data_IF_164554630360
#
_entry.id   IF_164554630360
#
_cell.length_a   1.000
_cell.length_b   1.000
_cell.length_c   1.000
_cell.angle_alpha   90.00
_cell.angle_beta   90.00
_cell.angle_gamma   90.00
#
_symmetry.space_group_name_H-M   'P 1'
#
loop_
_entity.id
_entity.type
_entity.pdbx_description
1 polymer ?
#
# COMPACT_ATOMS: atom_id res chain seq x y z
N UNK A 1 17.81 12.79 -20.52
CA UNK A 1 17.51 11.39 -20.01
C UNK A 1 16.31 11.42 -19.46
N UNK A 2 15.79 10.31 -20.26
CA UNK A 2 13.95 10.11 -19.98
C UNK A 2 13.85 10.10 -18.59
N UNK A 3 12.77 10.88 -18.90
CA UNK A 3 11.93 10.38 -17.87
C UNK A 3 11.11 8.91 -17.65
N UNK A 4 11.48 8.15 -16.95
CA UNK A 4 11.25 6.49 -16.43
C UNK A 4 9.46 6.78 -16.51
N UNK A 5 8.89 7.17 -17.80
CA UNK A 5 7.63 6.90 -18.22
C UNK A 5 7.58 5.09 -17.36
N UNK A 6 6.79 5.12 -16.45
CA UNK A 6 6.20 4.21 -15.98
C UNK A 6 4.95 3.74 -17.62
N UNK A 7 5.23 2.78 -18.39
CA UNK A 7 4.30 2.41 -19.04
C UNK A 7 3.04 2.02 -18.48
N UNK A 8 2.27 3.10 -18.52
CA UNK A 8 0.61 2.90 -18.41
C UNK A 8 -0.02 1.51 -19.08
N UNK A 9 -0.49 0.92 -18.78
CA UNK A 9 -1.06 -0.70 -18.76
C UNK A 9 -2.14 0.02 -20.18
N UNK A 10 -2.06 -0.31 -21.59
CA UNK A 10 -3.30 0.05 -22.34
C UNK A 10 -4.14 -0.91 -22.58
N UNK A 11 -5.68 -0.70 -21.29
CA UNK A 11 -6.56 -1.15 -21.18
C UNK A 11 -6.91 -1.95 -22.48
N UNK A 12 -6.93 -1.19 -23.94
CA UNK A 12 -7.35 -1.73 -24.74
C UNK A 12 -7.01 -3.30 -25.47
N UNK A 13 -5.61 -3.45 -25.22
CA UNK A 13 -4.93 -4.48 -25.01
C UNK A 13 -5.10 -5.18 -24.34
N UNK A 14 -5.95 -5.46 -23.49
CA UNK A 14 -6.63 -6.81 -23.04
C UNK A 14 -6.78 -8.25 -23.81
N UNK A 15 -6.25 -8.77 -23.57
CA UNK A 15 -6.43 -10.15 -24.51
C UNK A 15 -7.52 -11.26 -24.02
N UNK A 16 -8.67 -10.81 -24.13
CA UNK A 16 -9.86 -11.65 -23.83
C UNK A 16 -10.06 -12.98 -24.39
N UNK A 17 -9.61 -13.04 -25.55
CA UNK A 17 -9.39 -14.65 -26.30
C UNK A 17 -8.29 -15.44 -26.04
N UNK A 18 -7.04 -15.14 -25.16
CA UNK A 18 -6.22 -15.77 -24.96
C UNK A 18 -6.38 -16.35 -23.99
N UNK A 19 -5.49 -17.68 -23.73
CA UNK A 19 -5.67 -18.58 -22.52
C UNK A 19 -5.08 -17.94 -21.17
N UNK A 20 -5.47 -18.73 -20.35
CA UNK A 20 -5.24 -17.86 -18.92
C UNK A 20 -4.45 -17.53 -18.61
N UNK A 21 -3.13 -17.88 -18.78
CA UNK A 21 -1.54 -17.65 -18.10
C UNK A 21 -1.23 -16.39 -19.40
N UNK A 22 -1.80 -15.65 -20.42
CA UNK A 22 -1.92 -14.93 -20.90
C UNK A 22 -2.46 -13.68 -20.55
N UNK A 23 -3.85 -13.48 -19.74
CA UNK A 23 -4.25 -12.89 -18.80
C UNK A 23 -3.87 -12.89 -18.05
N UNK A 24 -3.44 -13.07 -16.68
CA UNK A 24 -2.61 -13.35 -15.70
C UNK A 24 -2.10 -12.31 -15.83
N UNK A 25 -1.08 -12.78 -16.52
CA UNK A 25 0.34 -11.85 -16.97
C UNK A 25 0.09 -10.03 -17.39
N UNK A 26 -1.24 -10.03 -18.71
CA UNK A 26 -1.62 -8.63 -18.35
C UNK A 26 -1.89 -7.77 -17.09
N UNK A 27 -2.84 -8.85 -16.13
CA UNK A 27 -3.34 -8.43 -15.25
C UNK A 27 -2.31 -7.75 -14.27
N UNK A 28 -1.49 -8.85 -14.35
CA UNK A 28 -0.08 -8.08 -13.02
C UNK A 28 0.62 -6.89 -13.46
N UNK A 29 0.35 -6.44 -14.90
CA UNK A 29 1.02 -5.24 -15.09
C UNK A 29 -0.46 -4.14 -14.32
N UNK A 30 -1.53 -4.57 -13.67
CA UNK A 30 -1.72 -3.21 -12.90
C UNK A 30 -1.17 -4.06 -11.22
N UNK A 31 -1.30 -5.08 -11.07
CA UNK A 31 -0.54 -5.46 -9.58
C UNK A 31 0.79 -4.83 -9.43
N UNK A 32 1.68 -4.39 -9.90
CA UNK A 32 2.81 -3.76 -10.44
C UNK A 32 2.92 -2.00 -9.39
N UNK A 33 1.46 -2.07 -10.13
CA UNK A 33 1.29 -0.69 -9.65
C UNK A 33 1.06 0.33 -8.55
N UNK A 34 0.81 -1.21 -7.14
CA UNK A 34 0.99 -0.93 -5.88
C UNK A 34 1.81 -0.02 -5.08
N UNK A 35 1.64 0.85 -4.25
CA UNK A 35 2.60 1.41 -3.39
C UNK A 35 3.03 0.33 -2.69
N UNK A 36 4.17 0.85 -2.03
CA UNK A 36 4.96 -0.06 -1.16
C UNK A 36 6.01 0.89 -0.29
N UNK A 37 5.95 0.00 0.88
CA UNK A 37 7.33 1.06 1.84
C UNK A 37 8.75 1.09 0.97
N UNK A 38 8.58 2.38 1.36
CA UNK A 38 9.99 2.79 0.49
C UNK A 38 10.37 2.86 -0.61
N UNK A 39 8.80 2.17 -1.71
CA UNK A 39 8.92 1.69 -2.96
C UNK A 39 9.80 0.28 -3.59
N UNK A 40 9.89 -0.64 -2.07
CA UNK A 40 11.02 -1.67 -2.10
C UNK A 40 10.06 -2.50 -2.75
N UNK A 41 8.48 -2.97 -3.47
CA UNK A 41 7.97 -3.41 -4.26
C UNK A 41 8.24 -4.96 -4.13
N UNK A 42 7.76 -5.45 -3.13
CA UNK A 42 8.41 -6.84 -2.46
C UNK A 42 7.75 -7.55 -2.74
N UNK A 43 6.92 -8.04 -3.88
CA UNK A 43 6.04 -9.04 -4.50
C UNK A 43 7.08 -9.60 -5.72
N UNK A 44 6.60 -10.82 -5.80
CA UNK A 44 6.80 -11.91 -7.03
C UNK A 44 5.45 -12.64 -7.02
N UNK A 45 5.18 -13.42 -8.37
CA UNK A 45 4.33 -13.82 -8.85
C UNK A 45 4.84 -15.26 -9.72
N UNK A 46 4.23 -16.56 -9.37
CA UNK A 46 3.84 -17.58 -10.47
C UNK A 46 2.79 -17.01 -11.04
N UNK A 47 2.75 -17.75 -12.03
CA UNK A 47 1.66 -17.71 -12.91
C UNK A 47 1.48 -19.47 -13.90
N UNK A 48 0.51 -20.07 -13.24
CA UNK A 48 0.46 -21.77 -13.89
C UNK A 48 -1.19 -21.99 -14.08
N UNK A 49 -1.12 -22.20 -15.08
CA UNK A 49 -2.75 -22.31 -15.51
C UNK A 49 -3.78 -21.38 -15.69
N UNK A 50 -4.27 -21.23 -14.55
CA UNK A 50 -5.54 -20.22 -14.13
C UNK A 50 -5.25 -20.13 -12.70
N UNK A 51 -3.90 -20.27 -12.45
CA UNK A 51 -3.77 -19.75 -11.02
C UNK A 51 -2.27 -19.02 -10.89
N UNK A 52 -2.33 -18.22 -10.10
CA UNK A 52 -1.60 -16.94 -9.68
C UNK A 52 -1.23 -16.99 -8.92
N UNK A 53 -0.17 -17.44 -8.38
CA UNK A 53 0.42 -17.58 -6.88
C UNK A 53 1.30 -16.25 -6.31
N UNK A 54 1.06 -15.34 -5.56
CA UNK A 54 1.65 -14.50 -4.68
C UNK A 54 2.99 -14.72 -4.03
N UNK A 55 3.96 -14.25 -4.46
CA UNK A 55 4.84 -14.48 -3.33
C UNK A 55 5.22 -12.80 -2.34
N UNK A 56 5.63 -12.86 -1.06
CA UNK A 56 6.68 -12.38 -0.17
C UNK A 56 7.78 -12.04 -0.48
N UNK A 57 8.48 -11.17 -1.63
CA UNK A 57 9.96 -11.36 -1.87
C UNK A 57 10.75 -10.53 -0.47
N UNK A 58 11.22 -11.49 0.59
CA UNK A 58 11.34 -11.33 1.87
C UNK A 58 12.96 -10.59 1.68
N UNK A 59 13.83 -10.97 0.46
CA UNK A 59 15.19 -10.37 0.47
C UNK A 59 14.89 -8.35 0.36
N UNK A 60 13.80 -8.26 -0.13
CA UNK A 60 13.66 -6.91 -0.25
C UNK A 60 12.78 -6.00 1.20
N UNK A 61 12.73 -6.49 2.23
CA UNK A 61 12.27 -6.65 3.49
C UNK A 61 12.99 -4.72 3.80
N UNK A 62 12.61 -4.25 4.67
CA UNK A 62 12.96 -3.15 5.43
C UNK A 62 13.72 -3.51 7.06
N UNK A 63 14.48 -4.35 7.17
CA UNK A 63 14.64 -5.60 8.25
C UNK A 63 15.24 -4.52 9.69
N UNK A 64 15.34 -2.77 9.26
CA UNK A 64 15.88 -2.06 10.33
C UNK A 64 14.40 -1.40 10.78
N UNK A 65 13.54 -1.00 9.60
CA UNK A 65 12.35 -0.25 9.72
C UNK A 65 11.44 -1.28 9.80
N UNK A 66 10.97 -2.20 9.49
CA UNK A 66 9.73 -3.27 9.87
C UNK A 66 10.17 -4.76 9.65
N UNK A 67 10.75 -4.61 10.92
CA UNK A 67 11.53 -6.10 11.40
C UNK A 67 10.66 -7.00 11.19
N UNK A 68 9.67 -6.96 12.00
CA UNK A 68 8.50 -7.83 11.60
C UNK A 68 7.78 -7.93 10.47
N UNK A 69 8.32 -7.41 9.57
CA UNK A 69 7.52 -7.85 7.87
C UNK A 69 5.90 -7.22 7.85
N UNK A 70 5.56 -6.19 8.73
CA UNK A 70 4.01 -5.58 8.88
C UNK A 70 3.72 -4.90 7.14
N UNK A 71 4.67 -3.97 6.91
CA UNK A 71 4.79 -2.72 6.22
C UNK A 71 5.13 -3.67 4.76
N UNK A 72 5.95 -5.11 4.90
CA UNK A 72 6.31 -5.52 3.81
C UNK A 72 5.35 -6.68 3.45
N UNK A 73 3.82 -7.29 4.58
CA UNK A 73 3.18 -8.00 3.58
C UNK A 73 1.69 -6.78 3.24
N UNK A 74 1.90 -5.93 3.88
CA UNK A 74 0.39 -4.58 3.47
C UNK A 74 0.99 -4.56 1.83
N UNK A 75 2.23 -4.14 1.53
CA UNK A 75 2.44 -3.97 0.26
C UNK A 75 2.42 -4.70 -0.72
N UNK A 76 2.46 -6.10 -0.28
CA UNK A 76 1.86 -7.14 -1.15
C UNK A 76 0.35 -7.24 -0.90
N UNK A 77 -0.25 -6.92 -0.43
CA UNK A 77 -1.56 -7.17 -0.09
C UNK A 77 -2.03 -6.16 -0.87
N UNK A 78 -1.34 -5.06 -1.26
CA UNK A 78 -1.97 -4.07 -2.10
C UNK A 78 -1.44 -4.10 -3.43
N UNK A 79 -0.72 -4.66 -3.81
CA UNK A 79 -0.45 -5.61 -5.43
C UNK A 79 -1.80 -6.73 -5.27
N UNK A 80 -2.06 -7.57 -4.90
CA UNK A 80 -3.17 -8.07 -4.79
C UNK A 80 -4.34 -7.59 -4.89
N UNK A 81 -4.63 -6.49 -4.08
CA UNK A 81 -5.69 -5.54 -4.47
C UNK A 81 -6.15 -4.96 -5.50
N UNK A 82 -4.44 -4.65 -6.68
CA UNK A 82 -4.64 -4.10 -7.69
C UNK A 82 -4.79 -4.94 -8.80
N UNK A 83 -4.30 -6.53 -8.45
CA UNK A 83 -4.65 -7.72 -9.36
C UNK A 83 -6.01 -7.33 -9.59
N UNK A 84 -6.94 -8.28 -8.33
CA UNK A 84 -8.30 -8.00 -7.81
C UNK A 84 -9.58 -6.80 -8.88
N UNK A 85 -8.85 -5.43 -8.49
CA UNK A 85 -9.73 -4.15 -9.20
C UNK A 85 -9.61 -4.91 -10.77
N UNK A 86 -8.36 -4.49 -11.52
CA UNK A 86 -8.28 -5.16 -12.24
C UNK A 86 -8.53 -6.45 -13.43
N UNK A 87 -8.76 -7.61 -12.75
CA UNK A 87 -9.62 -8.74 -12.83
C UNK A 87 -10.91 -8.46 -12.95
N UNK A 88 -11.23 -7.60 -12.20
CA UNK A 88 -12.85 -7.11 -11.97
C UNK A 88 -13.32 -6.28 -13.30
N UNK A 89 -12.19 -5.35 -13.40
CA UNK A 89 -12.45 -4.69 -14.65
C UNK A 89 -12.64 -5.32 -15.89
N UNK A 90 -11.99 -6.50 -16.24
CA UNK A 90 -11.94 -6.97 -17.66
C UNK A 90 -13.02 -8.42 -17.71
N UNK A 91 -13.77 -8.63 -16.36
CA UNK A 91 -14.88 -10.05 -16.34
C UNK A 91 -14.53 -10.52 -15.74
N UNK A 92 -13.01 -11.00 -15.00
CA UNK A 92 -12.36 -11.94 -14.64
C UNK A 92 -12.55 -12.45 -13.76
N UNK A 93 -13.99 -13.30 -12.83
CA UNK A 93 -13.82 -13.54 -11.71
C UNK A 93 -12.64 -14.46 -11.20
N UNK A 94 -12.84 -14.23 -10.39
CA UNK A 94 -11.02 -14.70 -9.01
C UNK A 94 -11.32 -15.02 -7.67
N UNK A 95 -11.02 -16.11 -6.93
CA UNK A 95 -10.91 -16.32 -5.69
C UNK A 95 -9.70 -16.25 -5.10
N UNK A 96 -9.08 -15.94 -4.06
CA UNK A 96 -8.25 -15.81 -3.31
C UNK A 96 -8.35 -16.78 -2.31
N UNK A 97 -7.11 -17.10 -1.90
CA UNK A 97 -6.84 -18.49 -1.03
C UNK A 97 -5.52 -18.00 -0.28
N UNK A 98 -5.47 -17.70 1.12
CA UNK A 98 -4.25 -17.15 1.40
C UNK A 98 -3.87 -18.26 2.37
N UNK A 99 -2.51 -18.37 2.58
CA UNK A 99 -1.59 -19.31 3.17
C UNK A 99 -0.94 -19.29 4.60
N UNK A 100 -2.09 -20.47 5.20
CA UNK A 100 -1.59 -20.28 6.81
C UNK A 100 -0.14 -20.54 7.12
N UNK A 101 0.25 -20.03 8.03
CA UNK A 101 1.20 -19.66 8.43
C UNK A 101 2.04 -21.01 9.04
N UNK A 102 1.23 -21.74 9.43
CA UNK A 102 1.40 -23.29 9.63
C UNK A 102 1.79 -23.88 8.44
N UNK A 103 1.19 -23.87 7.27
CA UNK A 103 1.30 -24.25 5.70
C UNK A 103 2.42 -23.80 5.25
N UNK A 104 3.46 -23.46 5.66
CA UNK A 104 5.15 -22.99 5.14
C UNK A 104 5.51 -24.04 4.03
N UNK A 105 5.25 -23.62 2.84
CA UNK A 105 6.51 -24.90 1.87
C UNK A 105 7.25 -24.50 2.20
N UNK A 106 8.23 -25.25 2.18
CA UNK A 106 9.86 -25.23 2.44
C UNK A 106 10.53 -24.59 1.40
N UNK A 107 9.80 -24.25 0.05
CA UNK A 107 10.79 -23.80 -0.86
C UNK A 107 9.81 -23.15 -2.25
N UNK A 108 10.14 -21.97 -1.53
CA UNK A 108 10.08 -20.86 -2.98
C UNK A 108 10.90 -20.56 -3.60
N UNK A 109 11.34 -19.97 -4.80
CA UNK A 109 12.52 -19.07 -5.02
C UNK A 109 13.09 -18.25 -3.91
N UNK A 110 14.50 -18.51 -3.91
CA UNK A 110 15.57 -18.18 -2.64
C UNK A 110 14.86 -16.72 -2.02
N UNK A 111 14.68 -16.96 -1.10
CA UNK A 111 14.11 -15.85 -0.19
C UNK A 111 12.81 -15.36 -0.34
N UNK A 112 11.73 -15.66 -1.40
CA UNK A 112 10.28 -15.60 -1.61
C UNK A 112 9.38 -16.74 -0.72
N UNK A 113 7.90 -16.48 -0.22
CA UNK A 113 7.27 -16.38 0.88
C UNK A 113 6.22 -16.91 0.10
N UNK A 114 5.61 -17.96 -0.52
CA UNK A 114 4.49 -18.08 -1.07
C UNK A 114 3.23 -17.59 0.13
N UNK A 115 2.02 -16.44 -0.18
CA UNK A 115 1.28 -15.89 0.74
C UNK A 115 -0.11 -16.35 0.38
N UNK A 116 -0.16 -16.27 -0.64
CA UNK A 116 -1.71 -15.76 -1.37
C UNK A 116 -1.56 -17.12 -2.63
N UNK A 117 -2.56 -17.77 -3.26
CA UNK A 117 -2.89 -17.95 -4.68
C UNK A 117 -4.34 -17.25 -4.73
N UNK A 118 -4.35 -16.83 -6.00
CA UNK A 118 -5.44 -15.99 -7.00
C UNK A 118 -5.51 -17.23 -8.33
N UNK A 119 -7.22 -17.56 -7.74
CA UNK A 119 -7.78 -18.51 -8.80
C UNK A 119 -8.43 -17.71 -9.93
N UNK A 120 -8.14 -17.61 -10.95
CA UNK A 120 -9.26 -17.12 -12.17
C UNK A 120 -10.53 -18.13 -12.76
N UNK A 121 -11.63 -17.74 -12.90
CA UNK A 121 -12.52 -18.50 -13.18
C UNK A 121 -12.54 -18.95 -14.79
N UNK A 122 -13.02 -19.61 -15.32
CA UNK A 122 -12.73 -20.14 -16.58
C UNK A 122 -14.17 -19.46 -17.39
N UNK A 123 -14.88 -19.39 -16.75
CA UNK A 123 -16.41 -18.64 -17.13
C UNK A 123 -16.53 -16.92 -16.71
N UNK A 124 -16.27 -16.06 -17.63
CA UNK A 124 -16.92 -14.88 -17.55
C UNK A 124 -18.54 -14.70 -17.15
N UNK A 125 -18.87 -15.06 -16.11
CA UNK A 125 -20.41 -14.14 -15.80
C UNK A 125 -20.94 -12.87 -16.59
N UNK A 126 -20.88 -13.00 -17.80
CA UNK A 126 -21.64 -11.24 -18.36
C UNK A 126 -23.28 -11.58 -17.11
N UNK A 127 -22.56 -10.07 -16.10
CA UNK A 127 -23.42 -9.70 -15.48
C UNK A 127 -24.25 -8.35 -15.96
N UNK A 128 -25.95 -9.08 -15.80
CA UNK A 128 -26.70 -8.35 -16.68
C UNK A 128 -27.87 -7.88 -16.03
N UNK A 129 -27.72 -7.03 -14.64
CA UNK A 129 -28.30 -6.21 -13.93
C UNK A 129 -28.22 -5.18 -13.67
N UNK A 130 -29.47 -4.26 -13.14
CA UNK A 130 -29.24 -2.93 -13.25
C UNK A 130 -28.84 -2.67 -12.05
N UNK A 131 -28.48 -3.26 -10.53
CA UNK A 131 -27.62 -3.08 -9.67
C UNK A 131 -26.08 -3.07 -9.72
N UNK A 132 -25.80 -4.31 -10.91
CA UNK A 132 -24.47 -4.46 -11.51
C UNK A 132 -24.07 -3.22 -12.15
N UNK A 133 -25.07 -2.30 -12.62
CA UNK A 133 -24.36 -0.96 -13.59
C UNK A 133 -23.81 0.29 -12.88
N UNK A 134 -24.52 0.05 -11.45
CA UNK A 134 -23.68 0.99 -10.25
C UNK A 134 -22.44 0.71 -9.54
N UNK A 135 -22.50 -0.49 -9.46
CA UNK A 135 -21.28 -1.98 -9.32
C UNK A 135 -20.22 -1.29 -10.35
N UNK A 136 -20.20 -1.84 -11.00
CA UNK A 136 -19.80 -1.61 -12.79
C UNK A 136 -19.58 -0.21 -12.73
N UNK A 137 -20.08 1.01 -12.77
CA UNK A 137 -19.43 2.16 -12.04
C UNK A 137 -18.23 2.41 -11.20
N UNK A 138 -18.57 2.22 -10.43
CA UNK A 138 -17.69 1.98 -8.98
C UNK A 138 -16.47 1.23 -9.22
N UNK A 139 -16.55 -0.36 -9.80
CA UNK A 139 -14.86 -0.90 -9.93
C UNK A 139 -14.61 -0.13 -11.45
N UNK A 140 -14.87 0.42 -12.16
CA UNK A 140 -13.91 1.50 -13.44
C UNK A 140 -13.58 2.61 -13.05
N UNK A 141 -14.19 2.91 -11.92
CA UNK A 141 -13.35 4.03 -10.64
C UNK A 141 -12.35 3.98 -10.35
N UNK A 142 -12.67 2.60 -9.58
CA UNK A 142 -11.14 2.27 -8.60
C UNK A 142 -9.94 1.78 -9.84
N UNK A 143 -10.22 0.96 -11.15
CA UNK A 143 -9.45 0.60 -11.78
C UNK A 143 -8.76 1.87 -12.78
N UNK A 144 -9.76 2.87 -12.96
CA UNK A 144 -8.83 3.77 -13.87
C UNK A 144 -8.22 4.71 -12.69
N UNK A 145 -8.22 4.73 -11.22
CA UNK A 145 -7.46 5.36 -10.07
C UNK A 145 -6.34 4.81 -10.10
N UNK A 146 -6.24 3.51 -10.49
CA UNK A 146 -4.64 2.33 -10.76
C UNK A 146 -3.67 3.80 -11.06
N UNK A 147 -3.86 3.83 -11.99
CA UNK A 147 -2.87 4.60 -12.80
C UNK A 147 -2.84 6.24 -12.39
N UNK A 148 -3.62 6.56 -11.54
CA UNK A 148 -3.20 8.10 -10.93
C UNK A 148 -3.22 8.01 -9.37
N UNK A 149 -3.18 7.14 -8.73
CA UNK A 149 -2.63 6.66 -7.11
C UNK A 149 -1.95 7.66 -7.21
N UNK A 150 -1.49 8.45 -6.42
CA UNK A 150 0.27 8.94 -5.98
C UNK A 150 -0.02 9.01 -4.22
N UNK A 151 1.03 8.43 -4.00
CA UNK A 151 1.14 8.94 -2.02
C UNK A 151 1.48 10.59 -1.93
N UNK A 152 1.03 11.52 -1.71
CA UNK A 152 0.99 13.06 -1.41
C UNK A 152 1.68 13.07 0.05
N UNK A 153 2.83 13.51 -0.44
CA UNK A 153 3.94 14.32 0.59
C UNK A 153 3.55 15.73 1.18
N UNK A 154 3.03 16.39 0.42
CA UNK A 154 2.75 18.00 0.80
C UNK A 154 1.51 18.13 1.81
N UNK A 155 1.67 19.34 2.61
CA UNK A 155 0.19 19.67 3.58
C UNK A 155 -1.11 19.63 2.77
N UNK A 156 -1.80 19.11 3.28
CA UNK A 156 -3.49 18.66 3.18
C UNK A 156 -4.12 19.98 3.58
N UNK A 157 -5.06 20.27 2.93
CA UNK A 157 -6.23 21.66 3.14
C UNK A 157 -6.85 21.50 4.26
N UNK A 158 -7.47 22.23 4.27
CA UNK A 158 -8.24 22.35 6.04
C UNK A 158 -9.79 21.80 5.54
N UNK A 159 -10.14 21.25 4.11
CA UNK A 159 -11.42 21.08 3.75
C UNK A 159 -11.64 19.75 4.74
N UNK A 160 -12.75 19.46 4.57
CA UNK A 160 -13.26 17.95 5.20
C UNK A 160 -13.67 17.06 4.30
N UNK A 161 -13.03 15.77 4.30
CA UNK A 161 -13.88 14.86 3.58
C UNK A 161 -15.34 14.59 3.49
N UNK A 162 -16.09 14.19 2.30
CA UNK A 162 -17.54 13.98 2.67
C UNK A 162 -17.57 12.29 3.36
N UNK A 163 -18.48 12.77 4.39
CA UNK A 163 -19.15 12.01 5.00
C UNK A 163 -19.42 10.41 3.54
N UNK A 164 -20.08 10.40 3.22
CA UNK A 164 -20.27 9.17 2.14
C UNK A 164 -18.85 8.71 1.29
N UNK A 165 -17.91 9.22 1.72
CA UNK A 165 -16.43 8.82 1.31
C UNK A 165 -16.25 8.12 2.63
N UNK A 166 -16.14 8.65 3.59
CA UNK A 166 -15.90 7.84 5.12
C UNK A 166 -16.39 6.64 5.05
N UNK A 167 -17.51 6.78 4.96
CA UNK A 167 -18.85 5.68 5.17
C UNK A 167 -18.55 4.32 4.45
N UNK A 168 -18.11 5.10 3.16
CA UNK A 168 -17.52 3.74 2.24
C UNK A 168 -16.23 3.39 2.65
N UNK A 169 -15.25 3.68 2.98
CA UNK A 169 -13.78 3.62 3.46
C UNK A 169 -14.15 2.54 4.65
N UNK A 170 -15.17 2.74 5.81
CA UNK A 170 -15.52 1.63 6.52
C UNK A 170 -16.60 0.80 5.87
N UNK A 171 -17.09 0.92 5.18
CA UNK A 171 -17.72 -0.43 4.66
C UNK A 171 -16.50 -1.38 3.78
N UNK A 172 -16.00 -0.95 3.13
CA UNK A 172 -14.60 -1.21 2.08
C UNK A 172 -13.95 -2.18 2.68
N UNK A 173 -13.65 -1.70 4.39
CA UNK A 173 -12.47 -2.08 5.56
C UNK A 173 -13.28 -2.99 6.18
N UNK A 174 -14.43 -2.94 6.71
CA UNK A 174 -15.07 -4.36 7.43
C UNK A 174 -15.69 -5.23 6.31
N UNK A 175 -15.93 -5.16 4.78
CA UNK A 175 -15.73 -6.29 3.52
C UNK A 175 -14.97 -7.37 4.16
N UNK A 176 -13.72 -6.28 4.18
CA UNK A 176 -12.08 -7.51 4.20
C UNK A 176 -11.80 -7.99 5.59
N UNK A 177 -12.65 -7.93 6.61
CA UNK A 177 -12.69 -8.22 7.92
C UNK A 177 -11.01 -7.30 8.95
N UNK A 178 -11.34 -6.02 8.58
CA UNK A 178 -10.32 -5.09 8.38
C UNK A 178 -10.99 -4.12 9.43
N UNK A 179 -10.76 -3.77 10.76
CA UNK A 179 -11.21 -2.73 11.39
C UNK A 179 -10.46 -0.95 10.80
N UNK A 180 -11.65 0.01 11.01
CA UNK A 180 -10.95 1.32 10.17
C UNK A 180 -10.91 2.40 11.81
N UNK A 181 -10.46 2.69 11.91
CA UNK A 181 -10.67 3.67 13.27
C UNK A 181 -10.33 5.44 12.16
N UNK A 182 -11.30 6.01 12.06
CA UNK A 182 -11.45 7.21 11.26
C UNK A 182 -11.12 8.62 12.28
N UNK A 183 -9.94 9.43 12.55
CA UNK A 183 -9.64 10.29 13.18
C UNK A 183 -9.87 11.62 12.64
N UNK A 184 -10.73 12.01 12.79
CA UNK A 184 -11.13 13.44 12.84
C UNK A 184 -11.10 14.59 13.79
N UNK A 185 -11.06 13.91 15.13
CA UNK A 185 -11.10 15.26 16.28
C UNK A 185 -9.53 15.88 16.25
N UNK A 186 -9.50 17.54 16.61
CA UNK A 186 -7.63 17.71 16.03
C UNK A 186 -7.26 17.42 17.44
N UNK A 187 -7.69 17.50 18.52
CA UNK A 187 -6.67 16.85 20.04
C UNK A 187 -6.30 15.57 19.80
N UNK A 188 -7.55 14.66 19.50
CA UNK A 188 -6.64 13.25 18.92
C UNK A 188 -5.50 13.36 18.58
N UNK A 189 -5.82 13.96 16.61
CA UNK A 189 -5.11 13.97 15.35
C UNK A 189 -3.36 15.12 16.09
N UNK A 190 -3.73 15.40 17.44
CA UNK A 190 -2.61 16.42 17.46
C UNK A 190 -1.59 15.71 18.54
N UNK A 191 -1.88 14.19 19.30
CA UNK A 191 -1.85 13.77 19.87
C UNK A 191 -0.70 12.51 18.88
N UNK A 192 -1.72 12.08 17.83
CA UNK A 192 -1.17 11.15 17.05
C UNK A 192 0.21 11.89 16.70
N UNK A 193 0.63 13.12 16.00
CA UNK A 193 1.43 13.91 15.69
C UNK A 193 2.33 14.05 16.59
N UNK A 194 2.14 13.84 17.73
CA UNK A 194 2.90 14.25 18.92
C UNK A 194 3.94 12.38 19.13
N UNK A 195 2.85 11.62 18.83
CA UNK A 195 3.96 10.04 18.69
C UNK A 195 4.28 9.77 17.00
N UNK A 196 3.99 10.65 16.27
CA UNK A 196 4.96 10.57 15.40
C UNK A 196 6.28 10.94 15.36
N UNK A 197 6.04 12.68 15.80
CA UNK A 197 7.65 13.18 15.81
C UNK A 197 8.51 12.13 17.33
N UNK A 198 7.88 11.34 17.85
CA UNK A 198 9.26 10.71 18.57
C UNK A 198 9.44 9.59 17.92
N UNK A 199 8.39 9.08 16.98
CA UNK A 199 8.85 8.03 16.08
C UNK A 199 10.10 8.59 15.03
N UNK A 200 9.77 9.15 14.66
CA UNK A 200 10.88 10.00 13.78
C UNK A 200 12.06 10.30 14.38
N UNK A 201 12.17 11.28 15.61
CA UNK A 201 13.30 10.85 16.24
C UNK A 201 14.13 10.15 16.79
N UNK A 202 13.53 9.12 17.36
CA UNK A 202 13.98 7.60 17.14
C UNK A 202 14.64 6.58 16.35
N UNK A 203 13.87 6.79 15.07
CA UNK A 203 14.24 6.06 13.97
C UNK A 203 15.78 7.02 13.26
N UNK A 204 15.71 8.24 13.35
CA UNK A 204 16.56 8.89 13.11
C UNK A 204 18.05 9.15 13.84
N UNK A 205 17.89 8.72 14.90
CA UNK A 205 18.85 8.56 16.08
C UNK A 205 19.27 6.83 15.80
N UNK A 206 18.58 6.08 15.42
CA UNK A 206 19.83 4.78 14.98
C UNK A 206 20.32 4.61 13.97
N UNK A 207 21.38 4.68 13.86
CA UNK A 207 22.49 4.65 12.62
C UNK A 207 22.03 3.54 11.45
N UNK A 208 21.77 2.27 12.10
CA UNK A 208 21.29 1.53 11.21
C UNK A 208 20.04 1.97 10.32
N UNK A 209 19.26 2.29 10.98
CA UNK A 209 17.64 2.90 10.03
C UNK A 209 18.38 4.09 9.05
N UNK A 210 19.27 4.51 9.40
CA UNK A 210 19.82 5.91 8.24
C UNK A 210 20.26 5.08 7.60
N UNK A 211 20.94 4.25 7.70
CA UNK A 211 21.80 3.40 6.55
C UNK A 211 20.82 2.65 6.23
N UNK A 212 20.16 1.96 5.87
CA UNK A 212 19.02 1.24 5.46
C UNK A 212 17.90 1.97 4.55
N UNK A 213 17.67 3.73 4.99
CA UNK A 213 17.08 4.39 4.13
C UNK A 213 17.83 4.91 2.89
N UNK A 214 19.32 5.26 3.27
CA UNK A 214 20.08 5.66 3.06
C UNK A 214 20.32 4.88 1.39
N UNK A 215 20.24 3.71 1.71
CA UNK A 215 20.51 2.53 1.01
C UNK A 215 19.32 2.71 -0.01
N UNK A 216 17.80 2.49 0.00
CA UNK A 216 17.01 3.03 -0.70
C UNK A 216 16.82 3.70 -1.80
N UNK A 217 17.53 5.56 -0.87
CA UNK A 217 17.33 6.66 -1.66
C UNK A 217 18.33 6.33 -2.81
N UNK A 218 19.74 6.06 -2.33
CA UNK A 218 20.60 5.70 -2.97
C UNK A 218 20.60 4.47 -4.52
N UNK A 219 19.56 4.09 -4.39
CA UNK A 219 19.16 2.99 -5.17
C UNK A 219 18.27 3.57 -6.13
N UNK A 220 17.63 4.90 -5.98
CA UNK A 220 16.66 5.12 -6.89
C UNK A 220 15.06 5.06 -6.80
N UNK A 221 14.83 4.38 -5.72
CA UNK A 221 13.66 3.22 -5.41
C UNK A 221 12.86 4.78 -5.23
N UNK A 222 13.19 5.88 -4.71
CA UNK A 222 12.52 7.39 -4.25
C UNK A 222 11.97 8.23 -5.04
N UNK A 223 12.15 8.02 -6.57
CA UNK A 223 12.06 8.35 -7.94
C UNK A 223 12.71 9.75 -8.19
N UNK A 224 13.67 9.76 -6.87
CA UNK A 224 15.24 10.97 -7.31
C UNK A 224 16.23 10.23 -8.54
N UNK A 225 16.21 11.58 -9.16
CA UNK A 225 17.68 11.24 -10.45
C UNK A 225 18.87 11.04 -10.22
N UNK A 226 19.43 9.84 -10.11
CA UNK A 226 20.85 9.17 -10.06
C UNK A 226 21.55 10.63 -8.81
N UNK A 227 21.65 11.20 -9.38
CA UNK A 227 23.00 12.39 -8.88
C UNK A 227 21.78 13.43 -7.37
N UNK A 228 20.92 13.71 -7.58
CA UNK A 228 19.84 13.60 -5.87
C UNK A 228 19.88 12.41 -5.79
N UNK A 229 19.69 11.21 -5.80
CA UNK A 229 19.49 10.20 -4.81
C UNK A 229 20.82 9.84 -3.84
N UNK A 230 22.19 9.85 -4.57
CA UNK A 230 23.28 9.94 -4.12
C UNK A 230 23.79 10.82 -3.38
N UNK A 231 23.26 12.27 -3.32
CA UNK A 231 23.44 13.50 -2.50
C UNK A 231 22.53 13.22 -1.14
N UNK A 232 21.16 12.34 -1.52
CA UNK A 232 19.91 12.19 -0.31
C UNK A 232 20.56 11.29 0.46
N UNK A 233 21.16 10.53 0.21
CA UNK A 233 21.64 8.95 0.88
C UNK A 233 22.69 9.44 1.55
N UNK A 234 23.69 10.35 1.26
CA UNK A 234 24.74 10.79 2.11
C UNK A 234 24.18 11.91 2.97
N UNK A 235 23.26 12.87 3.02
CA UNK A 235 22.57 13.71 3.70
C UNK A 235 21.81 13.05 4.94
N UNK A 236 20.80 11.72 4.32
CA UNK A 236 20.25 10.96 5.53
C UNK A 236 21.31 10.09 6.71
N UNK A 237 22.46 9.54 5.83
CA UNK A 237 23.52 9.19 6.43
C UNK A 237 24.28 9.54 7.58
N UNK A 238 24.80 10.84 7.14
CA UNK A 238 25.59 11.64 7.86
C UNK A 238 25.26 12.70 8.68
N UNK A 239 23.81 13.71 8.13
CA UNK A 239 22.97 14.52 8.68
C UNK A 239 22.48 13.53 10.32
N UNK A 240 22.24 15.06 11.14
CA UNK A 240 20.97 14.65 11.97
C UNK A 240 20.03 15.70 11.53
N UNK A 241 19.01 14.47 11.00
CA UNK A 241 17.99 15.15 10.51
C UNK A 241 16.76 15.05 11.33
N UNK A 242 16.78 13.68 12.24
CA UNK A 242 15.69 13.64 12.87
C UNK A 242 14.04 14.68 13.91
N UNK A 243 14.98 15.43 14.38
CA UNK A 243 14.03 16.65 15.04
C UNK A 243 13.85 17.33 13.70
N UNK A 244 13.94 17.88 12.71
CA UNK A 244 13.59 18.29 11.41
C UNK A 244 12.77 17.59 10.55
N UNK A 245 12.71 15.99 10.47
CA UNK A 245 11.69 15.38 10.27
C UNK A 245 10.20 15.03 10.66
N UNK A 246 10.67 14.95 12.19
CA UNK A 246 9.64 14.92 13.08
C UNK A 246 8.56 16.06 13.46
N UNK A 247 8.97 17.27 13.09
CA UNK A 247 8.00 18.69 12.87
C UNK A 247 8.05 18.70 11.73
N UNK A 248 8.51 18.01 10.34
CA UNK A 248 7.31 18.18 9.03
C UNK A 248 6.19 17.02 9.13
N UNK A 249 6.66 15.93 9.57
CA UNK A 249 5.79 15.10 9.50
C UNK A 249 4.54 15.36 10.68
N UNK A 250 5.19 15.81 11.49
CA UNK A 250 4.12 16.31 12.53
C UNK A 250 3.02 17.13 11.79
N UNK A 251 3.44 18.13 11.17
CA UNK A 251 2.53 19.13 10.63
C UNK A 251 2.28 18.78 9.29
N UNK A 252 2.60 17.41 8.66
CA UNK A 252 1.53 16.69 7.68
C UNK A 252 0.02 16.16 8.48
N UNK A 253 0.48 15.53 10.15
CA UNK A 253 -0.43 14.92 10.14
C UNK A 253 -1.56 15.82 11.00
N UNK A 254 -1.03 16.90 11.41
CA UNK A 254 -2.14 18.05 11.90
C UNK A 254 -2.96 18.62 10.61
N UNK A 255 -2.35 18.76 9.38
CA UNK A 255 -2.98 19.42 8.28
C UNK A 255 -4.02 18.35 7.51
N UNK A 256 -4.10 17.25 7.69
CA UNK A 256 -4.77 16.19 7.57
C UNK A 256 -6.30 16.57 7.58
N UNK A 257 -7.46 16.68 7.49
CA UNK A 257 -8.92 16.22 7.63
C UNK A 257 -8.77 15.15 8.66
N UNK A 258 -8.53 14.09 8.06
CA UNK A 258 -8.74 13.17 8.70
C UNK A 258 -7.63 11.98 8.73
N UNK A 259 -7.11 11.31 10.00
CA UNK A 259 -6.00 10.11 10.34
C UNK A 259 -7.15 8.96 10.12
N UNK A 260 -6.35 7.82 9.70
CA UNK A 260 -7.12 6.68 9.31
C UNK A 260 -5.92 5.69 9.64
N UNK A 261 -6.40 4.37 10.32
CA UNK A 261 -5.65 3.41 10.89
C UNK A 261 -6.11 2.28 11.03
N UNK A 262 -5.96 1.48 10.36
CA UNK A 262 -6.53 0.30 9.85
C UNK A 262 -5.82 -0.55 11.10
N UNK A 263 -6.82 -1.62 11.04
CA UNK A 263 -6.69 -2.87 12.50
C UNK A 263 -6.96 -4.14 12.31
N UNK A 264 -6.18 -5.18 13.11
CA UNK A 264 -6.24 -6.34 12.44
C UNK A 264 -6.61 -7.01 14.09
N UNK A 265 -7.57 -8.11 14.20
CA UNK A 265 -7.77 -8.82 15.28
C UNK A 265 -6.88 -9.95 16.30
N UNK A 266 -6.28 -10.07 15.28
CA UNK A 266 -4.54 -11.22 15.21
C UNK A 266 -3.73 -10.70 14.38
N UNK A 267 -2.20 -10.85 14.38
CA UNK A 267 -0.78 -10.46 14.32
C UNK A 267 -0.55 -11.92 13.06
N UNK A 268 -1.67 -11.97 12.26
CA UNK A 268 -1.51 -13.21 11.00
C UNK A 268 -0.73 -12.65 9.72
N UNK A 269 0.29 -13.18 9.00
CA UNK A 269 0.63 -12.71 7.14
C UNK A 269 -1.15 -12.56 6.74
N UNK A 270 -2.08 -13.24 6.75
CA UNK A 270 -3.36 -13.05 6.55
C UNK A 270 -3.70 -11.79 6.38
N UNK A 271 -4.23 -11.44 8.03
CA UNK A 271 -4.66 -10.40 8.44
C UNK A 271 -3.88 -9.18 8.02
N UNK A 272 -2.19 -9.26 7.59
CA UNK A 272 -1.85 -7.90 6.72
C UNK A 272 -1.70 -8.08 5.75
N UNK A 273 -2.00 -9.04 4.83
CA UNK A 273 -2.58 -8.60 3.73
C UNK A 273 -4.24 -8.33 3.37
N UNK A 274 -4.86 -8.48 4.17
CA UNK A 274 -5.86 -8.18 4.09
C UNK A 274 -6.43 -6.79 4.68
N UNK A 275 -5.80 -6.14 5.51
CA UNK A 275 -4.69 -4.60 5.83
C UNK A 275 -4.41 -4.22 4.76
N UNK A 276 -3.34 -4.35 3.59
CA UNK A 276 -2.86 -4.39 2.52
C UNK A 276 -3.66 -3.69 1.57
N UNK A 277 -4.71 -4.90 1.08
CA UNK A 277 -5.87 -4.92 0.47
C UNK A 277 -6.75 -3.63 0.69
N UNK A 278 -7.56 -3.69 2.18
CA UNK A 278 -8.34 -2.45 2.52
C UNK A 278 -7.52 -1.16 2.33
N UNK A 279 -6.11 -0.80 2.83
CA UNK A 279 -5.43 0.51 2.10
C UNK A 279 -5.61 0.49 0.79
N UNK A 280 -5.02 -0.39 0.16
CA UNK A 280 -5.11 0.18 -1.53
C UNK A 280 -6.49 0.41 -1.94
N UNK A 281 -7.82 -0.55 -1.47
CA UNK A 281 -8.96 0.07 -1.95
C UNK A 281 -9.72 1.22 -1.02
N UNK A 282 -8.66 1.63 -0.13
CA UNK A 282 -9.21 3.11 0.33
C UNK A 282 -8.62 4.02 -0.56
N UNK A 283 -6.91 3.95 -0.91
CA UNK A 283 -6.12 4.89 -1.89
C UNK A 283 -6.86 4.81 -3.19
N UNK A 284 -7.53 4.02 -3.80
CA UNK A 284 -7.91 4.32 -4.76
C UNK A 284 -9.63 5.06 -4.51
N UNK A 285 -10.01 4.34 -4.06
CA UNK A 285 -11.38 5.12 -3.45
C UNK A 285 -11.24 6.64 -3.30
N UNK A 286 -10.17 7.18 -2.29
CA UNK A 286 -9.80 8.13 -2.25
C UNK A 286 -9.27 8.99 -3.55
N UNK A 287 -8.54 8.31 -4.61
CA UNK A 287 -8.28 8.78 -5.63
C UNK A 287 -9.19 9.24 -6.73
N UNK A 288 -9.89 8.64 -6.65
CA UNK A 288 -11.59 8.16 -7.61
C UNK A 288 -12.18 9.56 -7.16
N UNK A 289 -12.00 10.11 -5.98
CA UNK A 289 -13.36 10.80 -5.48
C UNK A 289 -12.23 12.09 -5.28
N UNK A 290 -10.93 12.39 -5.61
CA UNK A 290 -10.00 13.56 -6.04
C UNK A 290 -9.24 13.68 -4.97
N UNK A 291 -9.24 12.90 -3.80
CA UNK A 291 -8.61 13.06 -2.21
C UNK A 291 -7.01 12.01 -2.48
N UNK A 292 -6.38 12.76 -1.78
CA UNK A 292 -5.00 12.09 -1.36
C UNK A 292 -4.49 11.52 -0.15
N UNK A 293 -3.92 10.54 -0.62
CA UNK A 293 -3.43 10.00 0.92
C UNK A 293 -2.07 9.93 0.90
N UNK A 294 -1.71 9.48 2.05
CA UNK A 294 0.15 9.50 2.67
C UNK A 294 -0.18 8.42 3.51
N UNK A 295 0.70 7.45 3.90
CA UNK A 295 1.11 6.11 4.38
C UNK A 295 2.08 7.04 5.45
N UNK A 296 1.81 6.72 7.11
CA UNK A 296 2.91 7.19 8.07
C UNK A 296 2.88 6.45 9.11
N UNK A 297 3.62 5.05 8.75
CA UNK A 297 3.41 4.30 9.36
C UNK A 297 4.81 3.74 11.04
N UNK A 298 5.51 5.08 10.85
CA UNK A 298 7.00 5.20 11.76
C UNK A 298 5.95 5.21 13.05
N UNK A 299 5.13 5.39 13.71
CA UNK A 299 4.74 5.32 15.01
C UNK A 299 4.20 3.62 15.08
N UNK A 300 3.40 3.22 14.42
CA UNK A 300 3.26 1.50 14.13
C UNK A 300 5.09 0.46 14.26
N UNK A 301 5.88 1.17 13.60
CA UNK A 301 7.02 0.72 13.75
C UNK A 301 8.55 0.69 14.77
N UNK A 302 7.64 1.23 15.87
CA UNK A 302 8.18 1.29 17.36
C UNK A 302 6.96 0.93 18.51
N UNK A 303 7.47 0.16 18.71
CA UNK A 303 6.61 -0.42 19.67
C UNK A 303 6.33 -0.26 20.59
N UNK A 304 6.38 0.41 21.55
CA UNK A 304 6.19 1.18 22.83
C UNK A 304 5.32 2.70 21.74
N UNK A 305 5.46 2.64 21.05
CA UNK A 305 4.63 4.03 20.31
C UNK A 305 3.23 3.67 20.07
N UNK A 306 3.47 2.22 19.17
CA UNK A 306 2.47 1.23 18.84
C UNK A 306 1.83 1.42 19.69
N UNK A 307 2.14 0.58 21.12
CA UNK A 307 0.85 0.89 22.24
C UNK A 307 0.40 1.41 22.51
N UNK A 308 0.86 2.79 22.96
CA UNK A 308 0.42 4.07 22.99
C UNK A 308 -0.77 4.59 21.98
N UNK A 309 -0.45 4.02 20.74
CA UNK A 309 -1.40 4.81 19.87
C UNK A 309 -2.97 3.70 20.19
N UNK A 310 -2.61 3.04 20.16
CA UNK A 310 -3.74 1.16 20.33
C UNK A 310 -4.53 2.57 21.79
N UNK A 311 -4.06 2.16 23.00
CA UNK A 311 -4.20 2.96 23.75
C UNK A 311 -5.09 4.45 23.46
N UNK A 312 -4.42 5.20 22.38
CA UNK A 312 -4.79 6.79 22.67
C UNK A 312 -6.56 6.67 21.73
N UNK A 313 -6.31 5.40 20.83
CA UNK A 313 -7.76 5.30 19.95
C UNK A 313 -8.63 4.35 20.80
N UNK A 314 -7.82 3.22 21.72
CA UNK A 314 -9.35 2.36 22.24
C UNK A 314 -9.36 1.62 21.41
N UNK A 315 -8.23 0.84 21.21
CA UNK A 315 -8.51 -0.34 20.33
C UNK A 315 -8.82 -1.87 20.58
N UNK A 316 -8.60 -1.83 22.41
CA UNK A 316 -9.04 -3.07 23.02
C UNK A 316 -7.93 -4.09 22.44
N UNK A 317 -8.54 -5.34 22.13
CA UNK A 317 -7.69 -6.10 21.82
C UNK A 317 -7.25 -6.28 20.22
N UNK A 318 -7.91 -5.07 19.80
CA UNK A 318 -7.27 -5.19 18.38
C UNK A 318 -6.02 -4.29 18.16
N UNK A 319 -4.97 -4.46 17.06
CA UNK A 319 -3.91 -4.00 16.95
C UNK A 319 -3.77 -2.88 15.42
N UNK A 320 -3.14 -2.27 15.63
CA UNK A 320 -2.72 -0.76 14.67
C UNK A 320 -2.11 -1.60 13.86
N UNK A 321 -2.46 -2.01 12.44
CA UNK A 321 -1.57 -2.31 11.33
C UNK A 321 -0.72 -1.19 10.41
N UNK A 322 -1.64 -0.63 10.04
CA UNK A 322 -1.74 0.67 8.60
C UNK A 322 -2.33 2.29 9.09
N UNK A 323 -1.25 3.02 9.00
CA UNK A 323 -1.86 4.60 9.33
C UNK A 323 -1.92 5.63 8.23
N UNK A 324 -2.55 6.03 7.66
CA UNK A 324 -2.55 7.09 7.04
C UNK A 324 -3.48 8.38 7.08
N UNK A 325 -3.00 9.45 6.03
CA UNK A 325 -3.48 10.47 6.16
C UNK A 325 -4.52 10.53 5.15
N UNK A 326 -5.84 10.77 5.17
CA UNK A 326 -6.48 11.51 3.71
C UNK A 326 -7.08 12.57 4.26
N UNK A 327 -7.55 13.52 2.33
CA UNK A 327 -7.87 15.12 3.05
C UNK A 327 -7.31 15.55 1.06
N UNK A 328 -8.00 16.99 0.88
CA UNK A 328 -7.61 17.33 -0.15
C UNK A 328 -6.09 17.94 -0.17
N UNK A 329 -5.25 17.77 -1.31
CA UNK A 329 -4.09 18.05 -1.44
C UNK A 329 -3.68 19.11 -2.92
N UNK A 330 -2.89 19.42 -2.89
CA UNK A 330 -2.39 19.61 -4.03
C UNK A 330 -1.63 18.94 -5.05
N UNK A 331 -1.77 18.33 -6.51
CA UNK A 331 -1.38 17.35 -7.11
C UNK A 331 0.46 17.27 -6.60
N UNK A 332 0.74 16.20 -6.30
CA UNK A 332 2.16 15.66 -6.45
C UNK A 332 2.81 15.00 -7.61
N UNK A 333 3.61 15.57 -8.59
CA UNK A 333 3.81 15.33 -9.62
C UNK A 333 5.26 14.10 -9.23
N UNK A 334 5.58 13.97 -8.54
CA UNK A 334 6.46 12.83 -8.22
C UNK A 334 5.80 11.39 -8.32
N UNK A 335 6.32 10.77 -9.22
CA UNK A 335 6.14 9.51 -10.05
C UNK A 335 7.18 8.40 -9.44
N UNK A 336 7.69 7.40 -8.52
CA UNK A 336 8.60 6.60 -8.40
C UNK A 336 8.41 5.46 -9.36
N UNK A 337 9.38 5.05 -9.89
CA UNK A 337 9.55 3.67 -10.75
C UNK A 337 9.01 2.77 -9.87
N UNK A 338 8.49 1.77 -11.39
CA UNK A 338 7.84 0.42 -10.52
C UNK A 338 8.85 -0.79 -11.55
N UNK A 339 9.20 -2.05 -10.76
CA UNK A 339 10.12 -3.21 -11.59
C UNK A 339 8.89 -3.56 -12.72
N UNK A 340 9.25 -3.43 -14.01
CA UNK A 340 8.20 -4.47 -15.31
C UNK A 340 7.94 -5.57 -14.75
N UNK A 341 7.00 -6.26 -15.25
CA UNK A 341 6.39 -7.77 -15.15
C UNK A 341 7.21 -8.86 -14.82
N UNK A 342 8.01 -8.49 -15.80
CA UNK A 342 9.12 -9.95 -16.19
C UNK A 342 10.14 -10.13 -14.96
N UNK A 343 10.29 -8.77 -14.23
CA UNK A 343 11.58 -9.23 -12.79
C UNK A 343 10.93 -9.45 -11.79
N UNK A 344 9.10 -9.90 -11.64
CA UNK A 344 8.30 -10.25 -10.81
C UNK A 344 8.13 -11.48 -10.61
N UNK A 345 8.12 -12.00 -12.10
CA UNK A 345 7.70 -12.79 -12.54
C UNK A 345 8.75 -14.17 -11.81
N UNK A 346 8.15 -15.38 -11.29
CA UNK A 346 8.96 -16.49 -10.67
C UNK A 346 8.47 -17.85 -11.29
#
# INVERSE_FOLDING_TARGET
MDDASRPEPDAAAFPADADAETRAEFLLRYAVLAPSSHNSQPWLFGVEDDEIRVYADESRQLTVADPDGRELYVSVGCALENLLVAAERFGVGCTVEYVSDDDRPESGPDAARHVATVRLDRESAVVTDRESAAATGRESALFDAIADRRTNHRPFRSESVPESVLERLETDAASAGVGLELVTDPARRERIAALQTRADERQFDDPSYRAELGRWIGDGSLGAGWLAARVGQLAVRYLDMGAREGKKNSKLVTSAPVVAVLTADDDTVESRLRVGRAFERAALTATSEGLAVHPMSQILEVEDLRAELSELLGLGESEPVHLFRLGHADPDATRTPRRPVEDVLV
#
